data_IF_240294243370
#
_entry.id   IF_240294243370
#
_cell.length_a   1.000
_cell.length_b   1.000
_cell.length_c   1.000
_cell.angle_alpha   90.00
_cell.angle_beta   90.00
_cell.angle_gamma   90.00
#
_symmetry.space_group_name_H-M   'P 1'
#
loop_
_entity.id
_entity.type
_entity.pdbx_description
1 polymer ?
#
# COMPACT_ATOMS: atom_id res chain seq x y z
N UNK A 1 18.01 -13.80 -18.00
CA UNK A 1 18.38 -12.51 -17.18
C UNK A 1 16.86 -11.26 -17.24
N UNK A 2 16.37 -11.54 -17.76
CA UNK A 2 14.90 -10.64 -18.29
C UNK A 2 14.05 -10.74 -16.76
N UNK A 3 13.94 -12.28 -16.15
CA UNK A 3 13.08 -12.48 -15.35
C UNK A 3 13.73 -11.96 -14.06
N UNK A 4 14.89 -12.03 -13.69
CA UNK A 4 16.06 -11.63 -12.42
C UNK A 4 15.27 -10.12 -12.15
N UNK A 5 15.18 -9.36 -13.35
CA UNK A 5 15.43 -7.88 -13.65
C UNK A 5 14.31 -7.75 -13.30
N UNK A 6 12.69 -8.32 -13.43
CA UNK A 6 11.45 -8.47 -13.29
C UNK A 6 11.09 -8.60 -11.66
N UNK A 7 11.40 -9.69 -10.94
CA UNK A 7 11.61 -10.32 -10.07
C UNK A 7 12.33 -9.35 -8.66
N UNK A 8 13.28 -8.57 -9.33
CA UNK A 8 13.80 -7.21 -8.33
C UNK A 8 12.79 -5.89 -8.86
N UNK A 9 12.13 -6.08 -9.57
CA UNK A 9 11.27 -4.32 -9.84
C UNK A 9 10.14 -5.04 -8.99
N UNK A 10 9.14 -6.11 -9.15
CA UNK A 10 8.41 -6.83 -8.19
C UNK A 10 8.40 -6.77 -6.86
N UNK A 11 9.69 -6.80 -6.29
CA UNK A 11 10.36 -7.08 -4.57
C UNK A 11 10.02 -5.10 -4.52
N UNK A 12 10.79 -4.37 -5.17
CA UNK A 12 10.63 -2.99 -5.06
C UNK A 12 9.17 -2.20 -4.98
N UNK A 13 8.22 -2.66 -6.38
CA UNK A 13 6.76 -2.51 -6.00
C UNK A 13 5.94 -2.62 -4.99
N UNK A 14 6.43 -4.28 -3.86
CA UNK A 14 6.19 -4.52 -2.97
C UNK A 14 6.68 -4.23 -2.01
N UNK A 15 7.41 -3.07 -1.96
CA UNK A 15 8.28 -2.47 -0.70
C UNK A 15 7.55 -0.83 -0.47
N UNK A 16 7.59 -0.53 -1.66
CA UNK A 16 6.74 0.73 -2.20
C UNK A 16 5.45 0.73 -1.19
N UNK A 17 4.69 -0.22 -1.53
CA UNK A 17 3.81 -0.65 -1.07
C UNK A 17 3.29 -0.32 -0.19
N UNK A 18 4.14 -1.74 0.79
CA UNK A 18 4.56 -1.52 2.30
C UNK A 18 4.60 -0.70 2.72
N UNK A 19 5.44 0.62 2.10
CA UNK A 19 5.97 1.95 2.74
C UNK A 19 4.86 2.94 2.76
N UNK A 20 3.74 2.56 1.86
CA UNK A 20 2.57 3.49 1.71
C UNK A 20 1.57 3.11 2.70
N UNK A 21 1.05 1.75 2.94
CA UNK A 21 0.71 1.29 4.02
C UNK A 21 1.00 1.51 5.18
N UNK A 22 2.63 1.60 5.53
CA UNK A 22 2.62 2.10 6.74
C UNK A 22 2.27 3.47 7.12
N UNK A 23 2.67 4.68 6.24
CA UNK A 23 2.44 6.00 6.11
C UNK A 23 1.10 5.84 6.30
N UNK A 24 0.14 5.41 6.00
CA UNK A 24 -1.56 5.49 5.60
C UNK A 24 -1.94 4.93 7.32
N UNK A 25 -1.40 4.11 7.93
CA UNK A 25 -1.66 3.81 9.12
C UNK A 25 -1.18 5.20 10.05
N UNK A 26 -0.38 5.63 9.91
CA UNK A 26 -0.05 6.88 11.14
C UNK A 26 -0.53 7.80 10.10
N UNK A 27 -0.85 8.26 9.26
CA UNK A 27 -2.32 9.64 9.40
C UNK A 27 -3.05 9.08 9.37
N UNK A 28 -3.90 8.03 9.63
CA UNK A 28 -5.62 7.36 10.42
C UNK A 28 -4.64 7.67 11.84
N UNK A 29 -4.21 7.27 12.56
CA UNK A 29 -3.66 7.80 13.64
C UNK A 29 -3.41 9.25 13.73
N UNK A 30 -3.20 9.68 13.36
CA UNK A 30 -2.81 11.73 13.27
C UNK A 30 -4.14 11.83 13.00
N UNK A 31 -5.17 11.92 12.28
CA UNK A 31 -6.66 12.46 12.05
C UNK A 31 -7.53 11.62 12.90
N UNK A 32 -7.24 10.37 13.76
CA UNK A 32 -8.37 9.99 14.52
C UNK A 32 -8.87 10.76 14.65
N UNK A 33 -8.62 12.15 15.89
CA UNK A 33 -9.13 12.98 16.62
C UNK A 33 -9.37 14.20 16.10
N UNK A 34 -9.48 14.28 14.85
CA UNK A 34 -9.37 15.65 14.12
C UNK A 34 -11.02 15.96 13.60
N UNK A 35 -11.38 16.76 13.82
CA UNK A 35 -13.07 16.94 13.38
C UNK A 35 -12.38 18.02 12.61
N UNK A 36 -11.86 18.66 11.95
CA UNK A 36 -11.58 19.74 10.95
C UNK A 36 -12.44 18.94 9.35
N UNK A 37 -12.42 19.83 8.43
CA UNK A 37 -13.05 19.26 7.15
C UNK A 37 -11.89 18.03 6.83
N UNK A 38 -10.61 18.88 7.01
CA UNK A 38 -9.24 17.89 6.74
C UNK A 38 -9.36 16.35 7.48
N UNK A 39 -9.96 16.18 8.66
CA UNK A 39 -9.47 15.13 8.58
C UNK A 39 -11.17 14.34 8.63
N UNK A 40 -12.37 15.18 8.01
CA UNK A 40 -12.96 14.36 7.71
C UNK A 40 -12.56 13.63 6.61
N UNK A 41 -12.22 14.76 5.86
CA UNK A 41 -12.06 13.55 4.49
C UNK A 41 -11.07 12.27 4.60
N UNK A 42 -9.89 12.76 5.36
CA UNK A 42 -9.01 11.58 5.54
C UNK A 42 -9.50 10.53 6.21
N UNK A 43 -10.55 10.97 7.09
CA UNK A 43 -11.30 9.52 7.95
C UNK A 43 -12.48 8.44 6.41
N UNK A 44 -12.88 9.03 5.54
CA UNK A 44 -12.84 8.68 4.43
C UNK A 44 -11.82 8.16 3.54
N UNK A 45 -10.96 9.33 2.74
CA UNK A 45 -9.99 8.82 1.94
C UNK A 45 -9.04 7.63 2.63
N UNK A 46 -8.55 7.80 3.65
CA UNK A 46 -7.41 6.75 4.19
C UNK A 46 -7.92 4.91 4.26
N UNK A 47 -9.21 5.06 4.63
CA UNK A 47 -9.79 3.23 4.95
C UNK A 47 -9.85 2.97 3.33
N UNK A 48 -10.33 3.89 2.38
CA UNK A 48 -10.13 3.50 1.00
C UNK A 48 -9.00 3.18 0.24
N UNK A 49 -8.19 4.01 0.83
CA UNK A 49 -6.87 4.03 0.05
C UNK A 49 -5.95 2.78 0.62
N UNK A 50 -6.02 2.37 1.80
CA UNK A 50 -5.59 1.57 2.57
C UNK A 50 -6.33 0.08 2.11
N UNK A 51 -7.70 0.01 1.82
CA UNK A 51 -8.17 -1.10 1.19
C UNK A 51 -7.44 -1.49 0.08
N UNK A 52 -7.03 -0.44 -1.12
CA UNK A 52 -6.63 -0.47 -2.34
C UNK A 52 -5.18 -0.94 -2.14
N UNK A 53 -4.63 -0.13 -1.10
CA UNK A 53 -3.02 -0.35 -1.02
C UNK A 53 -2.90 -2.20 -0.30
N UNK A 54 -3.50 -2.45 0.50
CA UNK A 54 -3.75 -4.26 0.88
C UNK A 54 -4.05 -5.48 -0.56
N UNK A 55 -4.96 -4.57 -1.39
CA UNK A 55 -4.90 -5.57 -2.29
C UNK A 55 -4.13 -5.84 -3.62
N UNK A 56 -3.34 -4.51 -3.50
CA UNK A 56 -2.31 -4.47 -4.63
C UNK A 56 -0.76 -5.30 -4.26
N UNK A 57 -0.54 -4.99 -2.84
CA UNK A 57 0.10 -5.72 -2.00
C UNK A 57 -0.65 -7.58 -2.08
N UNK A 58 -1.79 -7.94 -1.96
CA UNK A 58 -1.68 -9.27 -2.26
C UNK A 58 -1.13 -9.67 -3.53
N UNK A 59 -2.05 -9.09 -4.57
CA UNK A 59 -1.87 -9.67 -5.75
C UNK A 59 0.03 -9.88 -6.21
N UNK A 60 0.62 -8.41 -5.72
CA UNK A 60 2.41 -8.28 -6.18
C UNK A 60 2.77 -9.83 -5.31
N UNK A 61 2.49 -9.83 -4.04
CA UNK A 61 3.12 -10.86 -3.24
C UNK A 61 2.24 -12.64 -3.81
N UNK A 62 1.55 -12.57 -4.35
CA UNK A 62 1.00 -14.04 -4.98
C UNK A 62 1.71 -13.92 -6.51
N UNK A 63 1.67 -13.16 -7.30
CA UNK A 63 2.65 -13.09 -8.89
C UNK A 63 4.01 -13.45 -7.54
N UNK A 64 4.53 -12.86 -7.14
CA UNK A 64 6.39 -13.50 -6.30
C UNK A 64 6.41 -14.87 -6.14
N UNK A 65 5.15 -15.12 -5.27
CA UNK A 65 4.98 -16.46 -4.77
C UNK A 65 5.28 -17.57 -5.97
N UNK A 66 4.31 -17.51 -7.08
CA UNK A 66 3.86 -18.31 -8.18
C UNK A 66 5.30 -18.01 -9.42
N UNK A 67 6.08 -17.05 -9.24
CA UNK A 67 7.13 -16.76 -9.91
C UNK A 67 6.76 -16.45 -11.20
N UNK A 68 5.13 -15.77 -11.06
CA UNK A 68 4.69 -14.96 -12.13
C UNK A 68 5.32 -13.55 -12.61
N UNK A 69 6.67 -13.43 -12.82
CA UNK A 69 7.06 -12.18 -13.11
C UNK A 69 7.65 -12.12 -14.32
#
# INVERSE_FOLDING_TARGET
MKRRIRKKKLTLKIYHINQAIIKNAYLKDKYKNDSSINGLIAKFALPVADANLKFKQRLLTNKLKRGDY
#
